data_IF_038040433647
#
_entry.id   IF_038040433647
#
_cell.length_a   1.000
_cell.length_b   1.000
_cell.length_c   1.000
_cell.angle_alpha   90.00
_cell.angle_beta   90.00
_cell.angle_gamma   90.00
#
_symmetry.space_group_name_H-M   'P 1'
#
loop_
_entity.id
_entity.type
_entity.pdbx_description
1 polymer ?
#
# COMPACT_ATOMS: atom_id res chain seq x y z
N UNK A 1 7.60 -5.54 -13.64
CA UNK A 1 6.18 -6.46 -13.14
C UNK A 1 5.51 -5.50 -13.86
N UNK A 2 4.62 -6.53 -13.98
CA UNK A 2 2.97 -5.49 -14.63
C UNK A 2 2.65 -5.00 -13.69
N UNK A 3 2.21 -3.59 -14.28
CA UNK A 3 1.34 -2.99 -12.96
C UNK A 3 -0.11 -3.09 -12.42
N UNK A 4 -0.95 -3.72 -12.99
CA UNK A 4 -1.76 -4.23 -12.35
C UNK A 4 -1.09 -5.24 -11.38
N UNK A 5 -0.36 -5.91 -11.64
CA UNK A 5 0.11 -6.82 -10.36
C UNK A 5 0.72 -6.54 -9.60
N UNK A 6 1.48 -5.32 -10.03
CA UNK A 6 2.31 -4.27 -8.97
C UNK A 6 0.86 -3.59 -7.55
N UNK A 7 -0.33 -3.36 -8.57
CA UNK A 7 -0.94 -2.70 -7.95
C UNK A 7 -1.70 -3.84 -6.93
N UNK A 8 -2.06 -5.13 -7.28
CA UNK A 8 -2.44 -6.09 -7.05
C UNK A 8 -1.32 -6.32 -5.42
N UNK A 9 -0.29 -6.29 -5.64
CA UNK A 9 0.88 -6.32 -4.56
C UNK A 9 0.56 -5.49 -3.37
N UNK A 10 0.81 -3.82 -3.31
CA UNK A 10 0.38 -3.05 -2.82
C UNK A 10 -0.73 -3.19 -2.18
N UNK A 11 -2.42 -3.27 -2.69
CA UNK A 11 -3.07 -3.69 -2.04
C UNK A 11 -3.26 -4.35 -0.92
N UNK A 12 -2.51 -5.55 -1.49
CA UNK A 12 -2.38 -6.68 -0.06
C UNK A 12 -1.16 -6.03 0.80
N UNK A 13 -0.45 -5.38 0.34
CA UNK A 13 0.58 -4.45 1.59
C UNK A 13 -0.25 -3.60 2.57
N UNK A 14 -0.94 -2.66 1.57
CA UNK A 14 -1.51 -1.72 2.46
C UNK A 14 -2.89 -2.58 3.22
N UNK A 15 -3.53 -3.89 2.86
CA UNK A 15 -4.54 -4.53 3.94
C UNK A 15 -3.54 -5.11 4.98
N UNK A 16 -2.67 -5.78 5.02
CA UNK A 16 -1.88 -5.83 6.04
C UNK A 16 -1.45 -5.31 7.26
N UNK A 17 -0.94 -3.83 6.59
CA UNK A 17 -0.35 -3.18 7.19
C UNK A 17 -1.61 -2.12 8.24
N UNK A 18 -3.15 -2.17 7.47
CA UNK A 18 -4.13 -1.53 7.95
C UNK A 18 -4.70 -2.34 9.13
N UNK A 19 -4.66 -3.86 9.12
CA UNK A 19 -5.15 -4.74 9.99
C UNK A 19 -4.73 -5.06 10.57
N UNK A 20 -3.23 -5.49 10.66
CA UNK A 20 -1.99 -6.38 11.35
C UNK A 20 -1.45 -5.37 12.95
N UNK A 21 -1.60 -5.69 14.29
CA UNK A 21 -1.46 -5.28 15.19
C UNK A 21 0.17 -5.38 15.49
N UNK A 22 1.04 -5.10 14.24
CA UNK A 22 2.29 -5.04 13.99
C UNK A 22 2.68 -3.60 13.82
N UNK A 23 4.03 -3.03 14.27
CA UNK A 23 4.46 -1.88 13.63
C UNK A 23 4.69 -2.00 11.88
N UNK A 24 4.54 -1.34 10.90
CA UNK A 24 4.50 -1.25 9.72
C UNK A 24 5.33 -1.26 9.04
N UNK A 25 7.02 -1.12 9.93
CA UNK A 25 8.33 -1.46 9.00
C UNK A 25 8.62 -3.22 9.14
N UNK A 26 7.71 -3.93 10.16
CA UNK A 26 7.76 -4.96 10.70
C UNK A 26 6.75 -5.97 9.44
N UNK A 27 5.79 -5.51 9.19
CA UNK A 27 4.83 -5.85 8.34
C UNK A 27 5.55 -5.94 6.51
N UNK A 28 5.90 -4.83 6.76
CA UNK A 28 6.80 -4.28 5.21
C UNK A 28 7.75 -5.42 4.94
N UNK A 29 8.50 -5.34 5.74
CA UNK A 29 9.82 -6.50 5.92
C UNK A 29 9.20 -7.53 5.71
N UNK A 30 8.77 -8.24 6.50
CA UNK A 30 7.52 -9.41 6.41
C UNK A 30 7.35 -10.16 4.83
N UNK A 31 6.65 -8.88 4.08
CA UNK A 31 5.72 -8.98 3.29
C UNK A 31 7.35 -9.26 1.88
N UNK A 32 7.98 -8.26 1.85
CA UNK A 32 9.12 -8.75 1.10
C UNK A 32 9.97 -9.54 1.10
N UNK A 33 10.13 -10.44 2.51
CA UNK A 33 10.48 -12.21 2.38
C UNK A 33 9.91 -12.62 1.41
N UNK A 34 8.57 -13.01 1.70
CA UNK A 34 7.48 -14.07 1.56
C UNK A 34 7.33 -13.13 -0.53
N UNK A 35 7.23 -12.14 -0.88
CA UNK A 35 7.44 -12.05 -2.17
C UNK A 35 8.62 -11.35 -2.85
N UNK A 36 9.83 -12.85 -3.16
CA UNK A 36 11.05 -12.36 -3.55
C UNK A 36 11.14 -12.44 -5.04
N UNK A 37 10.37 -12.27 -5.63
CA UNK A 37 10.31 -11.51 -6.71
C UNK A 37 10.22 -10.10 -7.31
N UNK A 38 9.88 -9.75 -6.21
CA UNK A 38 10.07 -8.41 -6.36
C UNK A 38 11.30 -7.37 -6.59
N UNK A 39 11.51 -6.68 -7.50
CA UNK A 39 12.75 -6.18 -7.52
C UNK A 39 13.34 -4.51 -6.98
N UNK A 40 14.04 -4.28 -6.85
CA UNK A 40 14.10 -2.51 -5.57
C UNK A 40 13.28 -1.35 -6.00
N UNK A 41 12.88 -1.41 -7.36
CA UNK A 41 11.74 -0.55 -7.85
C UNK A 41 10.44 -0.71 -7.03
N UNK A 42 9.82 -1.97 -7.34
CA UNK A 42 8.68 -2.91 -7.03
C UNK A 42 8.84 -2.24 -5.36
N UNK A 43 9.80 -2.76 -4.48
CA UNK A 43 9.96 -2.68 -3.06
C UNK A 43 9.84 -1.22 -2.51
N UNK A 44 10.48 0.01 -3.50
CA UNK A 44 10.28 0.89 -2.81
C UNK A 44 9.08 1.33 -3.01
N UNK A 45 8.52 1.62 -4.36
CA UNK A 45 7.11 2.10 -4.70
C UNK A 45 6.00 1.13 -3.50
N UNK A 46 5.99 -0.16 -3.17
CA UNK A 46 5.26 -0.97 -2.30
C UNK A 46 5.76 -0.19 -0.93
N UNK A 47 6.24 0.21 -0.46
CA UNK A 47 6.92 0.69 0.70
C UNK A 47 6.00 2.22 0.36
N UNK A 48 6.40 3.16 0.05
CA UNK A 48 5.68 4.44 -0.34
C UNK A 48 4.82 4.19 -0.23
N UNK A 49 4.07 3.50 -0.66
CA UNK A 49 2.45 3.47 -0.71
C UNK A 49 1.62 3.05 0.60
N UNK A 50 2.50 2.06 1.40
CA UNK A 50 1.77 1.59 2.53
C UNK A 50 2.38 2.50 3.49
N UNK A 51 3.26 3.28 3.90
CA UNK A 51 3.95 4.68 4.09
C UNK A 51 2.69 5.69 4.28
N UNK A 52 2.60 6.38 2.90
CA UNK A 52 1.81 7.36 2.33
C UNK A 52 0.05 7.53 3.18
N UNK A 53 0.00 6.07 2.91
CA UNK A 53 -1.64 5.63 3.17
C UNK A 53 -1.47 5.75 4.71
N UNK A 54 -0.59 5.38 5.23
CA UNK A 54 -0.57 5.07 7.35
C UNK A 54 -0.45 7.13 7.45
N UNK A 55 0.55 7.74 6.94
CA UNK A 55 -0.04 9.24 7.52
C UNK A 55 -0.61 10.09 6.99
N UNK A 56 -1.54 9.75 5.85
CA UNK A 56 -2.83 10.18 5.43
C UNK A 56 -3.88 9.36 5.48
N UNK A 57 -4.30 8.13 6.55
CA UNK A 57 -5.20 7.83 6.26
C UNK A 57 -6.44 8.21 6.67
N UNK A 58 -6.67 9.22 7.96
CA UNK A 58 -8.39 9.90 7.91
C UNK A 58 -8.52 10.50 6.33
N UNK A 59 -7.78 10.94 5.51
CA UNK A 59 -7.79 11.97 4.48
C UNK A 59 -7.96 11.07 3.17
N UNK A 60 -7.57 9.85 3.64
CA UNK A 60 -7.44 8.63 2.44
C UNK A 60 -8.67 7.97 2.92
N UNK A 61 -9.22 7.36 3.61
CA UNK A 61 -10.68 7.03 4.27
C UNK A 61 -11.57 7.93 3.58
N UNK A 62 -11.90 9.26 3.82
CA UNK A 62 -12.88 10.19 3.73
C UNK A 62 -13.00 10.27 2.10
N UNK A 63 -11.38 10.08 1.46
CA UNK A 63 -11.85 10.19 -0.01
C UNK A 63 -12.12 8.92 -0.57
N UNK A 64 -11.94 8.13 0.01
CA UNK A 64 -12.36 6.98 -0.81
C UNK A 64 -13.47 6.17 -0.79
N UNK A 65 -14.15 6.69 0.64
CA UNK A 65 -15.77 7.10 0.76
C UNK A 65 -16.49 6.90 -0.68
N UNK A 66 -16.16 8.00 -1.17
CA UNK A 66 -16.81 8.49 -2.83
C UNK A 66 -16.67 7.75 -3.90
N UNK A 67 -15.72 6.48 -3.81
CA UNK A 67 -15.90 5.68 -4.98
C UNK A 67 -16.38 4.34 -4.74
N UNK A 68 -16.02 3.75 -5.52
CA UNK A 68 -16.38 2.49 -5.97
C UNK A 68 -15.40 1.37 -5.90
N UNK A 69 -15.29 -0.16 -5.56
CA UNK A 69 -14.28 -1.18 -4.81
C UNK A 69 -13.92 -1.34 -3.86
N UNK A 70 -13.00 -2.35 -3.20
CA UNK A 70 -12.79 -2.49 -2.03
C UNK A 70 -11.97 -0.87 -1.55
N UNK A 71 -12.25 -1.23 -0.28
CA UNK A 71 -11.41 0.11 0.81
C UNK A 71 -9.80 0.26 0.42
N UNK A 72 -9.37 -1.08 0.51
CA UNK A 72 -8.09 -1.47 0.74
C UNK A 72 -7.31 -0.88 -0.96
N UNK A 73 -7.97 -1.37 -1.98
CA UNK A 73 -7.88 -0.77 -2.95
C UNK A 73 -7.97 0.40 -2.95
N UNK A 74 -8.78 1.18 -2.65
CA UNK A 74 -8.83 2.63 -3.13
C UNK A 74 -7.79 3.38 -2.30
N UNK A 75 -7.56 2.79 -1.12
CA UNK A 75 -6.56 3.53 -0.69
C UNK A 75 -5.69 3.29 -1.28
N UNK A 76 -4.96 2.46 -1.90
CA UNK A 76 -3.85 2.60 -2.04
C UNK A 76 -3.65 2.92 -3.52
N UNK A 77 -4.54 3.05 -4.42
CA UNK A 77 -4.98 4.01 -5.15
C UNK A 77 -4.72 5.54 -5.30
N UNK A 78 -5.16 5.63 -3.77
CA UNK A 78 -4.51 7.42 -3.28
C UNK A 78 -3.33 7.19 -3.03
N UNK A 79 -2.49 6.33 -2.51
CA UNK A 79 -1.51 6.36 -1.92
C UNK A 79 -0.42 6.62 -3.25
N UNK A 80 -0.80 5.77 -4.10
CA UNK A 80 0.28 5.55 -5.82
C UNK A 80 0.10 7.10 -6.28
N UNK A 81 -1.13 7.87 -5.82
CA UNK A 81 -1.45 9.29 -6.49
C UNK A 81 -0.34 10.58 -5.84
N UNK A 82 -0.27 9.95 -4.05
CA UNK A 82 -0.51 10.99 -3.17
C UNK A 82 1.29 11.47 -3.53
N UNK A 83 1.46 12.92 -3.18
CA UNK A 83 2.47 13.99 -3.65
C UNK A 83 3.63 13.14 -2.87
N UNK A 84 5.17 13.09 -2.90
CA UNK A 84 5.84 12.46 -2.12
C UNK A 84 6.51 13.57 -1.59
N UNK A 85 7.01 13.55 -0.02
CA UNK A 85 7.17 14.72 1.00
C UNK A 85 8.95 14.83 0.57
#
# INVERSE_FOLDING_TARGET
MHPKALLDAATELVRQVLRLDHPADAVVSRFFREHRNLGPRERATLAETAYAVLRRKPLYEHLARAGTGSRERRLTILGFHAPRD
#
